data_IF_341063756036
#
_entry.id   IF_341063756036
#
_cell.length_a   1.000
_cell.length_b   1.000
_cell.length_c   1.000
_cell.angle_alpha   90.00
_cell.angle_beta   90.00
_cell.angle_gamma   90.00
#
_symmetry.space_group_name_H-M   'P 1'
#
loop_
_entity.id
_entity.type
_entity.pdbx_description
1 polymer ?
#
# COMPACT_ATOMS: atom_id res chain seq x y z
N UNK A 1 -9.52 -33.64 -6.75
CA UNK A 1 -10.05 -31.97 -6.78
C UNK A 1 -10.25 -31.51 -5.85
N UNK A 2 -9.48 -31.82 -4.35
CA UNK A 2 -9.83 -31.53 -3.18
C UNK A 2 -8.54 -31.22 -2.74
N UNK A 3 -7.71 -30.60 -3.03
CA UNK A 3 -6.48 -29.71 -2.38
C UNK A 3 -6.67 -28.26 -3.02
N UNK A 4 -7.33 -27.77 -3.34
CA UNK A 4 -7.18 -26.23 -3.74
C UNK A 4 -7.18 -25.00 -2.97
N UNK A 5 -7.74 -25.64 -1.56
CA UNK A 5 -8.05 -25.11 -0.46
C UNK A 5 -6.63 -25.09 0.84
N UNK A 6 -6.09 -24.39 1.49
CA UNK A 6 -5.35 -24.72 2.60
C UNK A 6 -6.44 -24.95 3.23
N UNK A 7 -6.11 -26.28 4.00
CA UNK A 7 -6.88 -26.85 4.73
C UNK A 7 -6.78 -26.01 6.48
N UNK A 8 -8.14 -25.22 6.65
CA UNK A 8 -8.30 -24.69 8.20
C UNK A 8 -9.04 -25.66 9.01
N UNK A 9 -8.92 -25.62 10.18
CA UNK A 9 -10.00 -26.67 11.36
C UNK A 9 -11.13 -26.12 10.83
N UNK A 10 -11.99 -26.87 10.76
CA UNK A 10 -13.40 -25.86 11.09
C UNK A 10 -13.49 -25.06 9.78
N UNK A 11 -14.85 -24.23 9.95
CA UNK A 11 -14.50 -22.75 9.20
C UNK A 11 -13.75 -21.89 9.37
N UNK A 12 -13.16 -21.64 8.08
CA UNK A 12 -12.50 -20.46 7.80
C UNK A 12 -13.14 -19.18 8.39
N UNK A 13 -12.15 -18.41 9.51
CA UNK A 13 -12.78 -17.19 10.17
C UNK A 13 -11.87 -16.16 10.85
N UNK A 14 -11.83 -14.98 10.22
CA UNK A 14 -10.93 -13.65 10.28
C UNK A 14 -11.33 -12.98 9.06
N UNK A 15 -10.20 -12.06 8.49
CA UNK A 15 -10.74 -11.26 7.34
C UNK A 15 -8.81 -10.86 7.25
N UNK A 16 -9.85 -9.38 6.29
CA UNK A 16 -7.91 -8.83 5.87
C UNK A 16 -7.43 -8.45 7.42
N UNK A 17 -5.99 -8.50 7.10
CA UNK A 17 -5.09 -8.08 8.10
C UNK A 17 -3.57 -7.50 7.46
N UNK A 18 -3.77 -6.16 7.74
CA UNK A 18 -2.12 -5.35 7.29
C UNK A 18 -1.21 -5.23 8.28
N UNK A 19 -0.50 -6.41 8.92
CA UNK A 19 0.17 -6.10 9.96
C UNK A 19 1.35 -4.71 9.52
N UNK A 20 1.82 -4.68 8.37
CA UNK A 20 2.53 -4.22 7.77
C UNK A 20 2.89 -2.51 7.84
N UNK A 21 1.55 -2.21 8.24
CA UNK A 21 1.29 -0.67 8.72
C UNK A 21 1.38 -0.26 9.71
N UNK A 22 1.84 -1.33 11.16
CA UNK A 22 1.85 -1.21 12.35
C UNK A 22 3.37 -1.86 13.38
N UNK A 23 3.30 -1.45 14.00
CA UNK A 23 5.25 -1.91 14.84
C UNK A 23 4.72 -3.42 15.42
N UNK A 24 5.98 -3.95 15.87
CA UNK A 24 5.26 -5.21 16.54
C UNK A 24 4.59 -5.25 18.12
N UNK A 25 4.78 -4.92 18.55
CA UNK A 25 4.14 -4.61 19.50
C UNK A 25 2.22 -4.19 19.82
N UNK A 26 2.05 -3.95 18.03
CA UNK A 26 0.37 -4.03 17.61
C UNK A 26 0.21 -5.45 17.28
N UNK A 27 1.25 -5.92 16.31
CA UNK A 27 1.19 -7.69 16.04
C UNK A 27 0.75 -8.83 17.21
N UNK A 28 1.37 -8.64 18.57
CA UNK A 28 1.30 -9.47 19.27
C UNK A 28 0.35 -9.27 20.10
N UNK A 29 -0.30 -8.08 20.10
CA UNK A 29 -1.66 -7.72 20.71
C UNK A 29 -2.34 -8.32 19.42
N UNK A 30 -2.98 -7.54 18.49
CA UNK A 30 -3.44 -8.90 17.61
C UNK A 30 -3.61 -10.06 17.44
N UNK A 31 -2.31 -11.31 17.55
CA UNK A 31 -2.43 -12.77 17.88
C UNK A 31 -3.04 -12.83 19.04
N UNK A 32 -3.00 -12.30 20.08
CA UNK A 32 -3.80 -12.49 21.37
C UNK A 32 -5.15 -11.88 21.19
N UNK A 33 -5.91 -10.87 20.27
CA UNK A 33 -6.89 -10.86 20.63
C UNK A 33 -7.87 -11.96 19.41
N UNK A 34 -7.11 -12.33 18.18
CA UNK A 34 -7.11 -12.94 17.53
C UNK A 34 -7.48 -14.32 18.14
N UNK A 35 -6.68 -14.63 18.87
CA UNK A 35 -6.97 -15.99 19.68
C UNK A 35 -8.27 -16.34 20.69
N UNK A 36 -8.56 -15.04 21.21
CA UNK A 36 -9.57 -14.47 21.96
C UNK A 36 -11.18 -14.90 21.04
N UNK A 37 -10.94 -14.08 20.40
CA UNK A 37 -11.78 -14.47 19.02
C UNK A 37 -12.48 -15.67 18.57
N UNK A 38 -11.04 -16.14 18.23
CA UNK A 38 -11.12 -17.66 17.55
C UNK A 38 -10.92 -17.66 15.99
N UNK A 39 -10.28 -16.35 15.54
CA UNK A 39 -9.49 -16.29 14.23
C UNK A 39 -8.44 -17.36 14.30
N UNK A 40 -8.93 -18.33 13.09
CA UNK A 40 -8.39 -18.95 12.38
C UNK A 40 -7.88 -18.62 11.21
N UNK A 41 -7.68 -17.66 10.17
CA UNK A 41 -7.31 -17.67 8.94
C UNK A 41 -7.29 -15.92 8.51
N UNK A 42 -5.93 -15.17 8.03
CA UNK A 42 -6.09 -13.68 7.83
C UNK A 42 -5.32 -13.55 6.42
N UNK A 43 -6.27 -13.08 5.78
CA UNK A 43 -5.98 -12.65 4.01
C UNK A 43 -4.72 -11.24 4.33
N UNK A 44 -3.39 -11.78 4.03
CA UNK A 44 -2.50 -10.89 3.91
C UNK A 44 -1.82 -10.37 2.44
N UNK A 45 -0.80 -9.32 3.03
CA UNK A 45 -0.28 -8.95 1.69
C UNK A 45 -1.06 -8.83 0.51
N UNK A 46 -2.23 -8.19 0.58
CA UNK A 46 -3.74 -7.54 -0.51
C UNK A 46 -2.52 -6.26 -1.12
N UNK A 47 -2.02 -5.38 -0.36
CA UNK A 47 -1.69 -4.57 -0.54
C UNK A 47 -0.28 -3.91 -1.12
N UNK A 48 0.28 -4.66 -0.32
CA UNK A 48 2.03 -4.62 0.23
C UNK A 48 2.88 -5.39 -0.95
N UNK A 49 2.43 -5.44 -2.08
CA UNK A 49 3.27 -6.09 -3.26
C UNK A 49 4.34 -4.99 -3.52
N UNK A 50 4.17 -3.71 -3.41
CA UNK A 50 5.01 -3.09 -3.69
C UNK A 50 6.06 -3.25 -2.83
N UNK A 51 6.22 -3.35 -1.69
CA UNK A 51 7.14 -3.72 -0.54
C UNK A 51 7.98 -4.81 -0.76
N UNK A 52 7.18 -5.87 -1.63
CA UNK A 52 8.02 -7.41 -1.78
C UNK A 52 8.74 -7.16 -3.17
N UNK A 53 7.61 -6.40 -3.93
CA UNK A 53 8.61 -6.45 -5.61
C UNK A 53 8.83 -4.58 -5.46
N UNK A 54 10.35 -3.75 -5.01
CA UNK A 54 10.28 -2.24 -5.15
C UNK A 54 10.66 -2.37 -6.62
N UNK A 55 11.15 -2.88 -7.19
CA UNK A 55 11.39 -2.81 -8.76
C UNK A 55 11.65 -3.91 -9.58
N UNK A 56 11.47 -3.86 -10.72
CA UNK A 56 12.18 -4.34 -11.64
C UNK A 56 13.33 -5.51 -11.12
N UNK A 57 13.07 -6.68 -11.35
CA UNK A 57 14.10 -7.72 -10.68
C UNK A 57 14.48 -7.59 -9.40
N UNK A 58 13.97 -6.82 -8.62
CA UNK A 58 14.28 -6.94 -6.61
C UNK A 58 12.95 -7.42 -6.24
N UNK A 59 13.84 -8.23 -4.93
CA UNK A 59 12.61 -8.84 -4.13
C UNK A 59 12.69 -8.46 -2.69
N UNK A 60 12.10 -8.45 -1.93
CA UNK A 60 12.23 -7.76 -0.63
C UNK A 60 11.09 -8.86 0.27
N UNK A 61 11.59 -9.93 0.97
CA UNK A 61 10.32 -10.75 1.20
C UNK A 61 10.14 -10.71 2.82
N UNK A 62 11.30 -9.80 3.33
CA UNK A 62 11.55 -10.89 4.56
C UNK A 62 10.57 -10.42 6.00
N UNK A 63 9.67 -8.67 5.72
CA UNK A 63 8.77 -8.25 6.02
C UNK A 63 7.68 -9.85 6.37
N UNK A 64 6.93 -9.85 4.95
CA UNK A 64 6.43 -10.47 4.57
C UNK A 64 6.57 -12.01 5.32
N UNK A 65 7.88 -12.56 5.31
CA UNK A 65 8.30 -13.74 5.84
C UNK A 65 7.85 -13.79 7.43
N UNK A 66 8.25 -12.57 8.17
CA UNK A 66 8.13 -12.35 9.64
C UNK A 66 6.63 -12.45 9.77
N UNK A 67 5.47 -11.73 8.84
CA UNK A 67 4.30 -11.42 9.07
C UNK A 67 3.95 -13.32 9.32
N UNK A 68 4.16 -13.76 7.88
CA UNK A 68 3.64 -15.34 7.66
C UNK A 68 4.15 -16.20 9.28
N UNK A 69 5.70 -15.93 9.12
CA UNK A 69 5.84 -16.75 10.40
C UNK A 69 5.10 -16.42 12.20
N UNK A 70 5.16 -14.97 12.51
CA UNK A 70 4.09 -14.62 13.64
C UNK A 70 2.61 -15.57 13.44
N UNK A 71 2.21 -15.11 12.15
CA UNK A 71 0.81 -15.86 12.30
C UNK A 71 0.64 -17.45 12.70
N UNK A 72 1.57 -17.99 11.98
CA UNK A 72 2.27 -19.31 12.01
C UNK A 72 2.12 -19.44 13.37
N UNK A 73 3.04 -19.13 14.71
CA UNK A 73 3.78 -19.24 15.91
C UNK A 73 1.78 -19.19 16.62
N UNK A 74 0.84 -18.61 16.12
CA UNK A 74 -0.33 -17.67 16.71
C UNK A 74 -1.03 -19.06 15.96
N UNK A 75 -1.50 -19.86 15.55
CA UNK A 75 -1.94 -20.69 14.90
C UNK A 75 -2.88 -20.32 13.85
N UNK A 76 -2.25 -18.88 13.20
CA UNK A 76 -3.15 -18.50 12.71
C UNK A 76 -2.67 -19.47 11.02
N UNK A 77 -3.77 -19.13 9.75
CA UNK A 77 -3.45 -19.51 8.93
C UNK A 77 -3.19 -18.31 7.69
N UNK A 78 -2.85 -18.63 6.54
CA UNK A 78 -2.37 -17.17 6.09
C UNK A 78 -3.20 -17.46 4.62
N UNK A 79 -4.65 -16.98 3.96
CA UNK A 79 -4.91 -16.82 2.90
C UNK A 79 -4.07 -15.51 1.73
N UNK A 80 -2.90 -15.32 1.44
CA UNK A 80 -1.85 -15.23 0.81
C UNK A 80 -2.27 -14.77 -0.46
N UNK A 81 -2.85 -13.45 -0.29
CA UNK A 81 -3.27 -12.59 -1.65
C UNK A 81 -2.10 -12.23 -2.71
N UNK A 82 -2.04 -12.48 -3.68
CA UNK A 82 -0.90 -12.60 -4.43
C UNK A 82 -1.23 -11.13 -5.59
N UNK A 83 -0.86 -10.39 -5.68
CA UNK A 83 -0.63 -8.76 -6.63
C UNK A 83 -1.77 -9.09 -7.62
N UNK A 84 -3.18 -8.94 -7.73
CA UNK A 84 -3.56 -9.34 -9.37
C UNK A 84 -2.58 -8.17 -10.28
N UNK A 85 -2.43 -9.42 -11.28
CA UNK A 85 -1.93 -9.13 -12.66
C UNK A 85 -1.89 -7.52 -12.76
N UNK A 86 -0.43 -7.44 -13.95
CA UNK A 86 -0.58 -5.86 -14.58
C UNK A 86 -2.26 -5.74 -14.96
N UNK A 87 -2.65 -4.46 -14.50
CA UNK A 87 -4.21 -3.85 -14.60
C UNK A 87 -3.44 -3.36 -16.22
N UNK A 88 -2.56 -3.08 -16.88
CA UNK A 88 -2.92 -2.29 -18.08
C UNK A 88 -3.83 -2.37 -18.92
N UNK A 89 -3.45 -3.68 -19.25
CA UNK A 89 -4.22 -4.20 -20.50
C UNK A 89 -6.07 -4.23 -20.43
N UNK A 90 -6.16 -4.22 -18.94
CA UNK A 90 -7.89 -3.54 -18.41
C UNK A 90 -7.94 -2.10 -18.71
N UNK A 91 -6.95 -1.10 -18.54
CA UNK A 91 -7.04 -0.13 -18.29
C UNK A 91 -7.14 0.51 -19.85
N UNK A 92 -5.88 0.14 -20.61
CA UNK A 92 -5.70 0.19 -22.13
C UNK A 92 -7.45 -0.22 -22.71
N UNK A 93 -8.13 -0.94 -22.59
CA UNK A 93 -9.28 -1.75 -23.00
C UNK A 93 -10.40 -0.81 -22.80
N UNK A 94 -10.40 0.18 -21.46
CA UNK A 94 -11.29 1.10 -21.10
C UNK A 94 -10.73 2.50 -21.58
N UNK A 95 -9.39 2.52 -21.63
CA UNK A 95 -8.65 3.80 -22.58
C UNK A 95 -8.60 4.69 -21.34
N UNK A 96 -8.62 4.66 -20.12
CA UNK A 96 -8.01 4.80 -18.91
C UNK A 96 -6.48 5.25 -19.15
N UNK A 97 -5.73 6.37 -19.19
CA UNK A 97 -4.73 6.63 -19.14
C UNK A 97 -4.15 7.39 -17.25
N UNK A 98 -3.20 7.12 -17.00
CA UNK A 98 -2.48 7.39 -15.64
C UNK A 98 -2.14 8.96 -15.48
N UNK A 99 -2.86 9.62 -15.31
CA UNK A 99 -2.86 11.18 -14.93
C UNK A 99 -1.29 11.52 -15.36
N UNK A 100 -0.19 10.82 -14.19
CA UNK A 100 0.97 10.42 -14.04
C UNK A 100 1.67 9.43 -14.51
N UNK A 101 2.13 9.30 -15.52
CA UNK A 101 2.88 8.17 -16.11
C UNK A 101 4.40 7.85 -16.14
N UNK A 102 4.70 9.43 -15.95
CA UNK A 102 6.31 8.99 -15.44
C UNK A 102 6.60 9.43 -14.09
N UNK A 103 5.88 9.13 -12.82
CA UNK A 103 5.92 9.09 -11.45
C UNK A 103 7.23 8.02 -11.36
N UNK A 104 7.99 8.66 -10.41
CA UNK A 104 9.26 7.91 -9.85
C UNK A 104 8.27 6.63 -9.27
N UNK A 105 9.20 5.06 -9.16
CA UNK A 105 8.75 4.53 -8.33
C UNK A 105 8.69 4.57 -7.02
N UNK A 106 7.65 3.98 -6.14
CA UNK A 106 6.91 4.61 -5.08
C UNK A 106 6.71 6.15 -4.53
N UNK A 107 7.07 7.15 -5.48
CA UNK A 107 6.06 8.24 -5.15
C UNK A 107 4.50 7.86 -5.71
N UNK A 108 3.71 7.93 -5.01
CA UNK A 108 2.30 8.13 -5.51
C UNK A 108 1.58 9.56 -5.15
N UNK A 109 0.94 9.88 -6.29
CA UNK A 109 0.29 11.15 -6.99
C UNK A 109 -0.61 10.62 -7.58
N UNK A 110 -1.62 11.76 -6.94
CA UNK A 110 -3.42 11.83 -7.15
C UNK A 110 -3.93 13.44 -7.17
N UNK A 111 -4.06 13.43 -8.79
CA UNK A 111 -4.76 14.65 -8.94
C UNK A 111 -6.57 14.54 -8.48
N UNK A 112 -7.06 15.21 -8.26
CA UNK A 112 -8.27 15.57 -8.02
C UNK A 112 -8.80 17.14 -8.91
N UNK A 113 -9.33 17.30 -10.37
CA UNK A 113 -10.10 18.66 -10.36
C UNK A 113 -11.51 18.70 -10.20
N UNK A 114 -11.86 19.95 -9.67
CA UNK A 114 -13.01 20.31 -10.13
C UNK A 114 -13.46 21.10 -11.17
N UNK A 115 -15.06 21.05 -11.04
CA UNK A 115 -15.88 21.57 -12.32
C UNK A 115 -15.42 23.49 -12.62
N UNK A 116 -14.93 24.09 -11.28
CA UNK A 116 -14.56 25.20 -10.92
C UNK A 116 -13.34 25.89 -11.72
N UNK A 117 -12.71 24.85 -11.68
CA UNK A 117 -11.29 24.51 -12.02
C UNK A 117 -10.18 24.55 -11.06
N UNK A 118 -10.84 24.31 -9.60
CA UNK A 118 -9.64 24.18 -8.41
C UNK A 118 -9.37 22.94 -8.55
N UNK A 119 -7.47 22.38 -8.48
CA UNK A 119 -7.12 21.70 -8.77
C UNK A 119 -6.40 21.12 -7.53
N UNK A 120 -6.29 19.76 -6.74
CA UNK A 120 -5.36 19.14 -5.20
C UNK A 120 -4.97 18.41 -6.20
N UNK A 121 -3.47 18.26 -6.17
CA UNK A 121 -2.50 16.95 -6.10
C UNK A 121 -2.11 17.07 -4.52
N UNK A 122 -2.27 15.22 -4.14
CA UNK A 122 -2.04 14.47 -3.21
C UNK A 122 -0.28 13.73 -3.65
N UNK A 123 0.73 14.06 -3.06
CA UNK A 123 1.83 13.11 -2.94
C UNK A 123 2.54 12.64 -1.91
N UNK A 124 2.26 11.39 -1.84
CA UNK A 124 2.88 10.39 -0.82
C UNK A 124 4.04 9.82 -1.39
N UNK A 125 5.12 10.24 -0.86
CA UNK A 125 6.45 9.63 -0.65
C UNK A 125 6.50 8.24 -0.28
N UNK A 126 6.30 6.91 -0.60
CA UNK A 126 6.69 6.08 0.20
C UNK A 126 8.38 5.49 0.19
N UNK A 127 9.35 6.15 -0.32
CA UNK A 127 10.68 5.86 -0.47
C UNK A 127 11.25 6.18 0.90
N UNK A 128 12.45 5.87 0.77
CA UNK A 128 13.81 6.20 2.14
C UNK A 128 14.68 7.33 1.41
N UNK A 129 14.16 7.61 0.27
CA UNK A 129 15.49 8.74 -0.59
C UNK A 129 13.80 9.92 -0.77
N UNK A 130 14.71 11.51 -0.97
CA UNK A 130 13.62 12.95 -1.50
C UNK A 130 12.73 12.32 -2.62
N UNK A 131 11.77 12.91 -2.68
CA UNK A 131 11.30 12.96 -4.68
C UNK A 131 10.53 14.02 -4.54
N UNK A 132 10.31 14.57 -5.74
CA UNK A 132 9.28 15.77 -6.41
C UNK A 132 8.82 15.69 -7.27
N UNK A 133 7.97 16.52 -7.13
CA UNK A 133 6.44 16.61 -8.09
C UNK A 133 6.30 17.82 -9.04
N UNK A 134 6.26 17.76 -10.09
CA UNK A 134 6.34 18.71 -11.09
C UNK A 134 4.91 19.58 -11.13
N UNK A 135 4.87 20.51 -10.13
CA UNK A 135 3.59 21.43 -9.84
C UNK A 135 3.62 22.56 -9.00
N UNK A 136 3.04 23.48 -8.80
CA UNK A 136 3.10 24.74 -8.42
C UNK A 136 1.80 25.21 -7.83
N UNK A 137 1.61 25.54 -6.79
CA UNK A 137 0.85 26.15 -5.45
C UNK A 137 0.78 26.48 -4.30
N UNK A 138 -0.24 25.96 -3.43
CA UNK A 138 0.28 26.47 -1.82
C UNK A 138 0.27 24.71 -1.22
N UNK A 139 1.14 24.13 -0.45
CA UNK A 139 0.91 22.97 0.11
C UNK A 139 -0.25 22.86 1.69
N UNK A 140 -1.39 22.85 1.45
CA UNK A 140 -2.01 22.62 2.24
C UNK A 140 -2.12 22.39 3.87
N UNK A 141 -0.85 21.61 3.52
CA UNK A 141 -0.43 21.09 5.24
C UNK A 141 -0.01 21.71 6.35
N UNK A 142 1.39 23.02 5.31
CA UNK A 142 1.87 23.70 5.98
C UNK A 142 2.05 25.06 5.71
N UNK A 143 0.78 25.86 4.78
CA UNK A 143 1.14 26.84 4.13
C UNK A 143 1.54 27.06 3.34
N UNK A 144 2.69 26.81 3.06
CA UNK A 144 3.48 27.24 1.93
C UNK A 144 3.56 26.98 0.68
N UNK A 145 4.39 28.16 -0.07
CA UNK A 145 4.33 28.20 -1.46
C UNK A 145 5.17 26.70 -1.66
N UNK A 146 4.24 26.18 -2.78
CA UNK A 146 5.13 25.45 -3.82
C UNK A 146 5.57 25.57 -5.04
N UNK A 147 6.85 24.58 -5.37
CA UNK A 147 7.28 24.75 -6.44
C UNK A 147 7.47 23.53 -6.84
N UNK A 148 7.94 23.06 -8.24
CA UNK A 148 8.68 22.04 -8.93
C UNK A 148 10.06 21.43 -8.12
N UNK A 149 10.59 22.24 -7.32
CA UNK A 149 12.07 22.30 -7.06
C UNK A 149 11.82 22.07 -4.95
N UNK A 150 10.31 22.04 -5.31
CA UNK A 150 10.00 22.11 -3.27
C UNK A 150 10.47 20.09 -3.12
N UNK A 151 10.97 19.86 -2.09
CA UNK A 151 10.75 18.43 -1.72
C UNK A 151 9.85 18.29 -1.37
N UNK A 152 9.75 16.63 -1.32
CA UNK A 152 9.20 15.90 -0.51
C UNK A 152 9.95 14.78 0.45
N UNK A 153 10.32 14.93 1.68
CA UNK A 153 11.12 13.68 2.15
C UNK A 153 10.84 12.29 2.51
N UNK A 154 12.06 11.42 2.87
CA UNK A 154 11.88 10.03 2.92
C UNK A 154 10.39 9.86 3.69
N UNK A 155 9.05 9.26 3.26
CA UNK A 155 7.83 9.11 4.07
C UNK A 155 7.20 9.93 4.53
N UNK A 156 7.37 11.00 3.39
CA UNK A 156 6.82 12.27 3.64
C UNK A 156 5.36 12.57 2.44
N UNK A 157 4.49 13.58 2.94
CA UNK A 157 3.06 13.89 2.14
C UNK A 157 3.12 14.99 2.39
N UNK A 158 2.22 16.01 0.91
CA UNK A 158 2.02 17.30 0.46
C UNK A 158 0.85 16.78 0.07
N UNK A 159 0.25 18.09 0.09
CA UNK A 159 -1.21 18.31 -0.55
C UNK A 159 -1.38 19.90 -0.99
N UNK A 160 -1.61 19.69 -2.56
CA UNK A 160 -0.89 20.72 -3.42
C UNK A 160 -2.49 21.22 -4.07
N UNK A 161 -3.00 22.47 -3.58
CA UNK A 161 -3.63 23.17 -4.26
C UNK A 161 -2.96 23.44 -5.24
N UNK A 162 -3.21 23.90 -6.36
CA UNK A 162 -2.67 23.89 -7.66
C UNK A 162 -2.87 25.21 -8.21
N UNK A 163 -1.95 26.03 -8.84
CA UNK A 163 -2.03 27.48 -9.45
C UNK A 163 -1.64 27.32 -10.62
#
# INVERSE_FOLDING_TARGET
MTDIIPTVEGLAFGGDYNPEQWGRKVWDEDARLMGEAGVNLATVNVFSWARVNPGPGQWEFGQLDAIMDHLAANGVKADLATRPTDLNPFLDRLAIEPDFPDAPPGLELVRRSHEDGRSYLFAINHTETESRVPATGTDLLTGADWTAETPIPPGGIAVIHES
#
